data_IF_158856652233
#
_entry.id   IF_158856652233
#
_cell.length_a   1.000
_cell.length_b   1.000
_cell.length_c   1.000
_cell.angle_alpha   90.00
_cell.angle_beta   90.00
_cell.angle_gamma   90.00
#
_symmetry.space_group_name_H-M   'P 1'
#
loop_
_entity.id
_entity.type
_entity.pdbx_description
1 polymer ?
#
# COMPACT_ATOMS: atom_id res chain seq x y z
N UNK A 1 -10.67 -13.44 33.76
CA UNK A 1 -9.44 -13.67 32.48
C UNK A 1 -8.37 -13.23 33.13
N UNK A 2 -6.90 -13.92 32.89
CA UNK A 2 -5.69 -13.03 32.97
C UNK A 2 -5.16 -12.53 31.79
N UNK A 3 -5.20 -11.34 31.43
CA UNK A 3 -4.56 -10.22 30.53
C UNK A 3 -3.71 -10.99 29.35
N UNK A 4 -4.16 -11.40 28.31
CA UNK A 4 -2.79 -12.30 27.74
C UNK A 4 -1.94 -11.15 26.93
N UNK A 5 -0.87 -10.58 27.71
CA UNK A 5 0.17 -9.53 26.88
C UNK A 5 1.66 -9.82 26.39
N UNK A 6 1.19 -9.89 25.48
CA UNK A 6 2.44 -10.11 24.81
C UNK A 6 3.69 -9.02 25.08
N UNK A 7 4.89 -9.98 25.87
CA UNK A 7 5.99 -8.53 26.58
C UNK A 7 6.20 -8.13 25.83
N UNK A 8 6.71 -6.84 26.32
CA UNK A 8 7.06 -5.65 26.42
C UNK A 8 8.35 -5.61 25.07
N UNK A 9 9.57 -6.53 25.49
CA UNK A 9 10.31 -6.52 24.98
C UNK A 9 10.27 -7.42 23.41
N UNK A 10 9.34 -7.56 22.87
CA UNK A 10 8.49 -8.30 22.01
C UNK A 10 8.01 -7.88 21.17
N UNK A 11 7.42 -6.23 21.85
CA UNK A 11 6.76 -5.31 20.91
C UNK A 11 7.85 -4.26 20.13
N UNK A 12 8.84 -4.35 20.54
CA UNK A 12 9.82 -3.27 20.21
C UNK A 12 10.51 -4.05 19.09
N UNK A 13 10.68 -5.37 19.12
CA UNK A 13 11.08 -6.35 18.02
C UNK A 13 10.68 -6.50 16.56
N UNK A 14 8.96 -6.45 16.81
CA UNK A 14 7.70 -6.52 15.83
C UNK A 14 8.18 -5.10 15.47
N UNK A 15 8.26 -4.09 16.39
CA UNK A 15 8.14 -2.80 15.21
C UNK A 15 9.72 -2.85 14.94
N UNK A 16 10.45 -3.08 14.86
CA UNK A 16 11.79 -2.71 14.16
C UNK A 16 12.01 -3.79 13.10
N UNK A 17 11.16 -5.25 13.46
CA UNK A 17 10.70 -5.81 12.12
C UNK A 17 10.11 -5.55 11.44
N UNK A 18 8.91 -4.78 11.30
CA UNK A 18 7.57 -4.50 10.35
C UNK A 18 8.60 -2.94 9.82
N UNK A 19 9.27 -2.17 10.38
CA UNK A 19 10.24 -1.22 9.75
C UNK A 19 10.64 -1.64 8.81
N UNK A 20 11.53 -1.98 9.15
CA UNK A 20 12.77 -3.22 8.09
C UNK A 20 12.14 -3.92 7.19
N UNK A 21 11.06 -4.44 7.14
CA UNK A 21 10.19 -5.03 5.95
C UNK A 21 9.23 -4.04 5.08
N UNK A 22 9.06 -2.98 5.51
CA UNK A 22 8.41 -2.27 5.77
C UNK A 22 8.92 -1.46 3.82
N UNK A 23 10.14 -1.00 4.88
CA UNK A 23 11.54 -0.30 3.63
C UNK A 23 11.31 -1.30 2.32
N UNK A 24 11.70 -2.46 2.56
CA UNK A 24 12.24 -3.60 1.71
C UNK A 24 10.75 -4.08 0.71
N UNK A 25 9.50 -4.22 1.66
CA UNK A 25 8.57 -4.77 0.60
C UNK A 25 7.43 -3.89 0.71
N UNK A 26 7.30 -2.56 1.02
CA UNK A 26 6.06 -1.98 1.39
C UNK A 26 5.57 -2.49 2.65
N UNK A 27 3.93 -1.70 3.33
CA UNK A 27 3.81 -1.08 3.95
C UNK A 27 2.78 -2.27 4.38
N UNK A 28 2.00 -3.01 2.81
CA UNK A 28 0.76 -3.61 2.96
C UNK A 28 1.48 -5.06 3.08
N UNK A 29 2.61 -5.19 2.07
CA UNK A 29 3.11 -6.91 2.51
C UNK A 29 3.84 -6.78 4.00
N UNK A 30 5.16 -5.89 4.76
CA UNK A 30 5.11 -5.96 5.57
C UNK A 30 4.06 -6.29 6.70
N UNK A 31 3.15 -5.51 6.65
CA UNK A 31 1.83 -5.74 7.92
C UNK A 31 1.12 -6.68 7.81
N UNK A 32 1.10 -7.57 6.02
CA UNK A 32 0.79 -8.95 5.94
C UNK A 32 1.28 -10.05 6.85
N UNK A 33 2.62 -9.70 6.32
CA UNK A 33 4.24 -11.05 6.74
C UNK A 33 4.11 -10.99 8.66
N UNK A 34 3.86 -10.04 9.20
CA UNK A 34 3.97 -9.61 10.64
C UNK A 34 2.41 -10.01 11.29
N UNK A 35 1.45 -10.10 10.73
CA UNK A 35 0.48 -10.47 10.66
C UNK A 35 0.17 -12.14 11.11
N UNK A 36 0.49 -12.56 9.95
CA UNK A 36 0.64 -14.25 9.61
C UNK A 36 1.62 -14.77 11.24
N UNK A 37 2.66 -14.03 11.01
CA UNK A 37 3.56 -14.57 12.40
C UNK A 37 3.09 -14.60 13.81
N UNK A 38 2.48 -13.30 13.77
CA UNK A 38 1.70 -13.46 15.36
C UNK A 38 0.63 -14.43 15.31
N UNK A 39 0.09 -14.67 14.32
CA UNK A 39 -1.46 -15.49 14.29
C UNK A 39 -0.46 -16.81 14.43
N UNK A 40 0.35 -17.22 13.87
CA UNK A 40 0.45 -18.58 13.82
C UNK A 40 1.61 -18.90 15.24
N UNK A 41 2.04 -17.82 15.91
CA UNK A 41 2.99 -18.23 16.72
C UNK A 41 1.90 -17.59 18.58
N UNK A 42 0.86 -16.89 18.28
CA UNK A 42 0.27 -16.63 19.57
C UNK A 42 -1.67 -16.40 19.37
N UNK A 43 -1.80 -17.00 18.39
CA UNK A 43 -3.19 -16.98 17.80
C UNK A 43 -3.69 -16.29 17.72
N UNK A 44 -5.10 -16.04 16.89
CA UNK A 44 -6.19 -14.98 16.16
C UNK A 44 -6.42 -13.95 17.07
N UNK A 45 -6.71 -14.53 18.60
CA UNK A 45 -7.20 -13.47 19.69
C UNK A 45 -6.35 -12.51 20.04
N UNK A 46 -4.95 -13.09 20.38
CA UNK A 46 -3.79 -12.33 20.96
C UNK A 46 -3.25 -11.57 19.58
N UNK A 47 -3.16 -12.40 17.80
CA UNK A 47 -2.97 -11.21 17.23
C UNK A 47 -3.40 -9.56 16.99
N UNK A 48 -5.17 -10.40 17.02
CA UNK A 48 -6.03 -8.74 17.16
C UNK A 48 -6.23 -7.94 18.04
N UNK A 49 -5.42 -8.57 19.56
CA UNK A 49 -5.28 -7.62 20.74
C UNK A 49 -3.81 -6.78 20.99
N UNK A 50 -3.10 -7.63 19.84
CA UNK A 50 -1.74 -7.04 19.75
C UNK A 50 -1.96 -5.51 19.08
N UNK A 51 -2.48 -5.57 18.15
CA UNK A 51 -2.85 -4.62 17.02
C UNK A 51 -3.65 -3.87 17.37
N UNK A 52 -4.69 -3.63 17.76
CA UNK A 52 -5.81 -2.87 18.67
C UNK A 52 -4.83 -2.12 19.67
N UNK A 53 -3.81 -2.63 20.62
CA UNK A 53 -2.99 -2.03 21.49
C UNK A 53 -1.97 -0.99 21.06
N UNK A 54 -1.48 -1.45 19.67
CA UNK A 54 -0.22 -1.33 19.32
C UNK A 54 -0.65 -0.17 17.56
N UNK A 55 -1.79 0.22 17.43
CA UNK A 55 -2.11 0.64 16.43
C UNK A 55 -1.78 2.34 15.98
N UNK A 56 -1.26 3.01 17.22
CA UNK A 56 -0.93 3.90 16.81
C UNK A 56 0.43 4.47 16.05
N UNK A 57 1.21 3.00 16.35
CA UNK A 57 2.47 3.13 16.05
C UNK A 57 2.84 2.22 15.07
N UNK A 58 1.67 1.25 14.29
CA UNK A 58 1.47 0.65 13.27
C UNK A 58 -0.01 0.85 12.42
N UNK A 59 -0.04 1.98 12.20
CA UNK A 59 -1.68 2.46 11.72
C UNK A 59 -2.15 1.12 10.43
N UNK A 60 -1.07 1.27 9.76
CA UNK A 60 -1.56 0.00 8.48
C UNK A 60 -1.75 -1.47 9.01
N UNK A 61 -0.82 -1.96 9.88
CA UNK A 61 -0.88 -3.10 10.23
C UNK A 61 -2.00 -3.20 11.37
N UNK A 62 -2.12 -2.20 12.27
CA UNK A 62 -3.84 -1.90 12.99
C UNK A 62 -5.35 -1.99 12.30
N UNK A 63 -5.30 -1.85 10.34
CA UNK A 63 -5.79 -1.92 9.96
C UNK A 63 -6.36 -3.23 9.61
N UNK A 64 -5.39 -4.19 9.79
CA UNK A 64 -5.90 -5.79 10.17
C UNK A 64 -6.28 -6.79 11.21
N UNK A 65 -6.77 -5.47 12.02
CA UNK A 65 -7.04 -6.27 13.17
C UNK A 65 -8.13 -6.93 13.15
N UNK A 66 -8.95 -6.77 12.61
CA UNK A 66 -10.56 -7.57 12.47
C UNK A 66 -10.10 -9.20 12.17
N UNK A 67 -11.21 -9.77 11.95
CA UNK A 67 -10.83 -11.45 12.08
C UNK A 67 -10.76 -12.07 10.31
N UNK A 68 -11.17 -11.11 9.64
CA UNK A 68 -10.51 -11.35 8.19
C UNK A 68 -9.42 -10.57 7.66
N UNK A 69 -8.69 -9.67 8.04
CA UNK A 69 -8.03 -8.57 7.69
C UNK A 69 -7.00 -8.97 6.94
N UNK A 70 -6.07 -9.74 6.71
CA UNK A 70 -5.25 -10.32 5.97
C UNK A 70 -6.20 -10.85 4.90
N UNK A 71 -7.08 -11.45 4.76
CA UNK A 71 -8.07 -12.56 3.65
C UNK A 71 -8.57 -11.28 2.90
N UNK A 72 -9.29 -10.08 3.32
CA UNK A 72 -9.50 -9.10 3.20
C UNK A 72 -8.65 -7.96 2.77
N UNK A 73 -7.58 -8.10 2.60
CA UNK A 73 -6.15 -7.13 1.76
C UNK A 73 -5.81 -7.83 0.74
N UNK A 74 -6.12 -9.39 1.16
CA UNK A 74 -5.54 -10.34 -0.57
C UNK A 74 -6.29 -9.89 -1.35
N UNK A 75 -7.51 -10.15 -1.05
CA UNK A 75 -8.71 -10.36 -1.98
C UNK A 75 -8.43 -8.60 -2.60
N UNK A 76 -8.49 -7.36 -1.90
CA UNK A 76 -8.63 -6.27 -2.13
C UNK A 76 -7.48 -5.90 -3.46
N UNK A 77 -6.01 -6.95 -3.06
CA UNK A 77 -5.45 -6.82 -4.15
C UNK A 77 -5.50 -7.45 -5.44
N UNK A 78 -5.93 -8.31 -5.38
CA UNK A 78 -6.53 -8.86 -6.85
C UNK A 78 -7.52 -8.59 -7.05
N UNK A 79 -8.70 -7.57 -6.25
CA UNK A 79 -9.58 -6.96 -7.31
C UNK A 79 -9.52 -5.32 -7.82
N UNK A 80 -8.01 -5.19 -6.74
CA UNK A 80 -7.78 -3.67 -7.71
C UNK A 80 -6.93 -3.89 -9.26
N UNK A 81 -6.29 -5.04 -8.90
CA UNK A 81 -5.23 -5.87 -9.59
C UNK A 81 -6.29 -6.03 -11.37
N UNK A 82 -7.24 -6.46 -11.11
CA UNK A 82 -7.81 -6.51 -12.23
C UNK A 82 -8.52 -5.43 -13.09
N UNK A 83 -8.83 -4.70 -12.41
CA UNK A 83 -9.78 -3.18 -12.30
C UNK A 83 -8.79 -2.35 -12.98
N UNK A 84 -7.34 -2.36 -12.34
CA UNK A 84 -6.12 -1.76 -13.19
C UNK A 84 -5.88 -2.30 -14.35
N UNK A 85 -5.40 -3.55 -14.88
CA UNK A 85 -5.65 -3.99 -16.03
C UNK A 85 -6.56 -3.47 -16.89
N UNK A 86 -7.31 -3.52 -16.74
CA UNK A 86 -8.86 -2.46 -18.04
C UNK A 86 -8.02 -1.21 -18.32
N UNK A 87 -7.78 -0.55 -17.39
CA UNK A 87 -7.14 0.95 -17.58
C UNK A 87 -5.64 0.61 -18.33
N UNK A 88 -5.02 0.13 -18.31
CA UNK A 88 -3.51 0.01 -18.53
C UNK A 88 -3.68 -1.01 -19.67
N UNK A 89 -4.94 -1.59 -20.13
CA UNK A 89 -4.62 -2.15 -21.48
C UNK A 89 -3.96 -2.01 -22.59
N UNK A 90 -3.84 -0.28 -23.21
CA UNK A 90 -3.03 0.02 -24.13
C UNK A 90 -1.91 0.70 -23.19
N UNK A 91 -1.67 0.94 -22.14
CA UNK A 91 -0.12 0.99 -22.28
C UNK A 91 0.27 0.28 -21.68
N UNK A 92 2.37 0.37 -21.93
CA UNK A 92 3.23 -0.08 -22.03
C UNK A 92 4.46 0.43 -20.99
N UNK A 93 4.56 1.48 -20.44
CA UNK A 93 5.68 2.01 -19.24
C UNK A 93 4.20 1.78 -18.10
N UNK A 94 4.28 1.19 -16.80
CA UNK A 94 3.90 1.25 -15.69
C UNK A 94 4.82 1.73 -14.40
N UNK A 95 4.81 3.22 -14.61
CA UNK A 95 5.59 4.22 -13.52
C UNK A 95 5.07 3.73 -11.94
N UNK A 96 5.61 2.85 -10.99
CA UNK A 96 4.99 2.65 -9.57
C UNK A 96 6.16 3.24 -9.00
N UNK A 97 5.43 4.29 -8.17
CA UNK A 97 5.90 5.33 -7.14
C UNK A 97 5.60 4.79 -6.15
N UNK A 98 6.64 4.74 -5.17
CA UNK A 98 6.81 3.49 -4.12
C UNK A 98 6.47 1.54 -4.63
N UNK A 99 7.06 1.01 -3.78
CA UNK A 99 6.50 -0.21 -4.12
C UNK A 99 5.89 -0.97 -2.94
N UNK A 100 4.75 -1.90 -3.64
CA UNK A 100 4.42 -2.89 -2.91
C UNK A 100 4.40 -4.28 -3.06
N UNK A 101 5.18 -4.91 -2.61
CA UNK A 101 5.45 -6.03 -3.06
C UNK A 101 4.26 -6.82 -3.42
N UNK A 102 3.35 -7.22 -2.70
CA UNK A 102 1.93 -8.30 -2.47
C UNK A 102 1.06 -7.97 -3.18
N UNK A 103 1.44 -6.41 -3.99
CA UNK A 103 0.82 -6.09 -5.48
C UNK A 103 1.71 -6.16 -7.02
N UNK A 104 3.04 -6.14 -6.61
CA UNK A 104 3.87 -6.38 -7.76
C UNK A 104 4.11 -7.84 -8.10
N UNK A 105 3.96 -8.73 -7.00
CA UNK A 105 4.31 -10.18 -6.85
C UNK A 105 2.89 -11.00 -7.92
N UNK A 106 1.39 -10.23 -7.91
CA UNK A 106 0.28 -10.38 -8.56
C UNK A 106 0.43 -10.02 -9.73
N UNK A 107 0.78 -8.01 -10.02
CA UNK A 107 0.91 -7.46 -11.54
C UNK A 107 1.65 -8.17 -12.29
N UNK A 108 2.71 -8.14 -11.76
CA UNK A 108 3.77 -8.25 -12.78
C UNK A 108 4.09 -9.66 -13.89
N UNK A 109 3.52 -10.47 -12.98
CA UNK A 109 2.92 -11.90 -13.90
C UNK A 109 1.74 -12.00 -14.44
N UNK A 110 0.67 -11.04 -14.66
CA UNK A 110 -0.32 -10.90 -15.31
C UNK A 110 -0.23 -10.20 -16.60
N UNK A 111 1.03 -9.42 -16.58
CA UNK A 111 1.69 -8.33 -17.35
C UNK A 111 2.78 -8.46 -17.99
N UNK A 112 3.25 -9.50 -18.45
CA UNK A 112 4.07 -9.47 -19.15
C UNK A 112 4.88 -8.56 -20.85
N UNK A 113 3.50 -8.36 -20.95
CA UNK A 113 3.94 -6.91 -22.47
C UNK A 113 4.32 -6.05 -21.71
N UNK A 114 3.94 -5.71 -20.37
CA UNK A 114 4.45 -4.34 -20.22
C UNK A 114 5.84 -4.56 -19.38
N UNK A 115 6.29 -2.98 -19.24
CA UNK A 115 7.65 -2.54 -18.36
C UNK A 115 7.05 -2.12 -16.54
N UNK A 116 7.09 -2.99 -15.50
CA UNK A 116 6.98 -1.66 -14.59
C UNK A 116 8.21 -0.97 -14.01
N UNK A 117 7.96 -0.21 -13.57
CA UNK A 117 9.26 1.16 -13.43
C UNK A 117 9.09 1.47 -11.97
N UNK A 118 9.68 0.62 -10.92
CA UNK A 118 9.34 0.94 -9.70
C UNK A 118 10.49 2.00 -9.53
N UNK A 119 9.91 3.22 -8.67
CA UNK A 119 10.71 4.02 -7.47
C UNK A 119 10.56 3.78 -5.83
N UNK A 120 11.21 3.21 -5.66
CA UNK A 120 11.45 2.98 -4.00
C UNK A 120 11.27 4.05 -3.31
N UNK A 121 10.19 4.05 -2.37
CA UNK A 121 9.99 4.90 -1.22
C UNK A 121 11.16 5.27 -0.28
N UNK A 122 11.90 4.15 -0.26
CA UNK A 122 13.29 4.48 0.47
C UNK A 122 14.71 4.15 0.04
N UNK A 123 15.61 5.17 0.61
CA UNK A 123 16.88 5.02 0.07
C UNK A 123 17.60 3.22 0.57
N UNK A 124 17.29 3.26 1.86
CA UNK A 124 18.03 2.21 2.61
C UNK A 124 17.14 0.67 2.44
N UNK A 125 16.93 0.56 1.06
CA UNK A 125 16.34 -0.92 0.70
C UNK A 125 17.33 -1.42 -0.31
N UNK A 126 17.01 -2.67 -0.07
CA UNK A 126 18.32 -3.67 -0.66
C UNK A 126 17.54 -4.06 -2.35
N UNK A 127 17.31 -2.93 -2.87
CA UNK A 127 16.50 -2.97 -4.37
C UNK A 127 17.42 -4.05 -5.15
N UNK A 128 18.59 -4.77 -5.14
CA UNK A 128 18.88 -6.11 -6.39
C UNK A 128 18.58 -7.28 -5.40
N UNK A 129 18.53 -7.20 -4.12
CA UNK A 129 17.49 -8.19 -3.98
C UNK A 129 16.01 -8.12 -3.83
N UNK A 130 15.31 -6.91 -4.07
CA UNK A 130 13.84 -6.95 -4.34
C UNK A 130 14.03 -7.16 -5.92
N UNK A 131 14.68 -6.53 -6.81
CA UNK A 131 14.78 -6.96 -8.18
C UNK A 131 14.76 -8.50 -8.63
N UNK A 132 15.80 -9.37 -7.47
CA UNK A 132 16.09 -10.49 -7.77
C UNK A 132 14.90 -11.68 -8.36
N UNK A 133 13.56 -10.98 -7.28
CA UNK A 133 12.59 -12.09 -7.21
C UNK A 133 11.21 -11.55 -8.25
N UNK A 134 11.80 -10.70 -9.35
CA UNK A 134 11.29 -10.45 -10.55
C UNK A 134 11.79 -10.53 -11.97
N UNK A 135 11.04 -10.97 -13.09
CA UNK A 135 11.79 -11.19 -13.99
C UNK A 135 11.94 -9.95 -14.70
N UNK A 136 12.65 -9.82 -15.70
CA UNK A 136 13.08 -8.61 -17.10
C UNK A 136 12.17 -7.61 -17.28
N UNK A 137 10.47 -7.37 -16.92
CA UNK A 137 9.41 -7.13 -17.19
C UNK A 137 9.43 -5.88 -15.88
N UNK A 138 10.20 -6.04 -14.74
CA UNK A 138 10.33 -5.10 -13.46
C UNK A 138 11.83 -4.63 -13.51
N UNK A 139 11.84 -3.14 -13.48
CA UNK A 139 12.77 -2.59 -12.98
C UNK A 139 13.29 -1.65 -12.62
N UNK A 140 13.76 -1.08 -11.46
CA UNK A 140 14.21 0.21 -10.77
C UNK A 140 15.01 1.54 -10.97
N UNK A 141 14.07 2.49 -10.68
CA UNK A 141 14.81 4.18 -11.08
C UNK A 141 14.41 4.79 -9.99
N UNK A 142 15.62 5.54 -10.17
CA UNK A 142 15.96 6.95 -8.92
C UNK A 142 14.61 8.05 -9.65
N UNK A 143 14.27 8.51 -8.70
CA UNK A 143 12.73 9.70 -8.60
C UNK A 143 13.76 10.67 -9.63
N UNK A 144 14.83 10.94 -10.33
CA UNK A 144 15.60 12.53 -10.74
C UNK A 144 15.56 11.86 -12.48
N UNK A 145 15.03 10.77 -12.42
CA UNK A 145 15.41 10.42 -14.19
C UNK A 145 13.98 9.73 -14.82
N UNK A 146 12.93 10.23 -15.22
CA UNK A 146 11.14 9.78 -15.30
C UNK A 146 11.16 10.39 -16.92
N UNK A 147 12.01 11.36 -17.21
CA UNK A 147 11.54 11.77 -18.11
C UNK A 147 11.71 11.17 -19.69
N UNK A 148 12.44 10.19 -19.75
CA UNK A 148 12.24 9.11 -20.87
C UNK A 148 11.24 8.47 -21.01
N UNK A 149 10.45 8.29 -20.14
CA UNK A 149 9.10 7.62 -19.35
C UNK A 149 7.52 8.17 -19.89
N UNK A 150 7.61 9.59 -20.19
CA UNK A 150 7.10 10.52 -20.74
C UNK A 150 5.90 10.35 -21.73
N UNK A 151 5.16 10.36 -22.03
CA UNK A 151 4.24 10.34 -22.80
C UNK A 151 2.91 9.29 -22.81
N UNK A 152 1.76 8.97 -23.75
CA UNK A 152 0.52 8.90 -23.25
C UNK A 152 0.51 7.29 -23.39
N UNK A 153 1.48 6.32 -23.58
CA UNK A 153 1.53 5.21 -23.01
C UNK A 153 2.03 4.61 -21.99
N UNK A 154 2.24 5.99 -21.25
CA UNK A 154 2.89 5.82 -19.98
C UNK A 154 1.80 6.20 -18.73
N UNK A 155 1.93 5.32 -17.48
CA UNK A 155 0.94 5.95 -16.54
C UNK A 155 1.67 5.63 -15.13
N UNK A 156 1.32 6.84 -14.42
CA UNK A 156 2.14 6.68 -12.63
C UNK A 156 0.73 5.80 -12.18
N UNK A 157 1.33 4.80 -11.43
CA UNK A 157 0.89 4.23 -10.28
C UNK A 157 1.24 4.57 -8.92
N UNK A 158 0.30 4.82 -8.11
CA UNK A 158 1.02 4.70 -6.47
C UNK A 158 -0.10 4.01 -5.21
N UNK A 159 0.31 4.11 -4.34
CA UNK A 159 -0.26 3.51 -3.35
C UNK A 159 -1.11 4.03 -2.39
N UNK A 160 -2.20 4.00 -2.41
CA UNK A 160 -3.79 4.78 -1.03
C UNK A 160 -3.57 3.65 0.08
N UNK A 161 -3.60 4.34 1.11
CA UNK A 161 -3.68 3.75 2.44
C UNK A 161 -5.05 4.73 3.13
N UNK A 162 -6.08 4.37 3.58
CA UNK A 162 -6.33 4.76 4.21
C UNK A 162 -7.75 5.65 3.36
N UNK A 163 -7.95 5.47 2.58
CA UNK A 163 -8.47 6.60 1.71
C UNK A 163 -10.36 6.75 2.11
N UNK A 164 -10.61 7.85 2.02
CA UNK A 164 -12.22 8.58 2.34
C UNK A 164 -12.04 9.79 0.83
N UNK A 165 -13.48 10.10 1.31
CA UNK A 165 -14.15 10.87 -0.11
C UNK A 165 -13.33 11.68 -0.55
N UNK A 166 -12.07 12.20 0.28
CA UNK A 166 -11.52 13.55 -0.21
C UNK A 166 -9.76 13.62 0.16
N UNK A 167 -9.68 12.58 0.74
CA UNK A 167 -8.24 12.21 1.10
C UNK A 167 -7.78 10.92 1.28
N UNK A 168 -6.05 10.58 1.13
CA UNK A 168 -5.49 9.49 1.34
C UNK A 168 -4.19 9.78 1.64
N UNK A 169 -3.87 8.68 2.58
CA UNK A 169 -2.10 8.75 2.86
C UNK A 169 -1.28 7.25 1.34
N UNK A 170 -0.40 8.25 1.11
CA UNK A 170 0.61 7.87 0.39
C UNK A 170 2.27 7.82 0.58
N UNK A 171 3.03 7.42 -0.10
CA UNK A 171 4.48 7.76 0.06
C UNK A 171 5.04 9.15 -0.25
N UNK A 172 5.64 9.39 0.56
CA UNK A 172 6.35 11.05 0.41
C UNK A 172 6.90 11.24 -0.76
N UNK A 173 7.70 10.08 -1.45
CA UNK A 173 8.23 10.58 -3.05
C UNK A 173 7.23 10.53 -3.77
N UNK A 174 5.89 10.20 -3.94
CA UNK A 174 4.69 10.27 -4.74
C UNK A 174 4.78 11.78 -4.48
N UNK A 175 4.58 12.85 -3.46
CA UNK A 175 4.24 14.17 -3.84
C UNK A 175 5.70 14.65 -4.19
N UNK A 176 6.13 14.21 -4.43
CA UNK A 176 8.28 14.94 -4.94
C UNK A 176 8.09 14.55 -6.40
N UNK A 177 7.28 13.77 -7.00
CA UNK A 177 7.23 12.96 -8.55
C UNK A 177 6.19 13.50 -8.83
N UNK A 178 4.85 13.65 -8.60
CA UNK A 178 3.60 14.05 -8.84
C UNK A 178 3.16 15.40 -8.84
N UNK A 179 4.30 16.42 -8.83
CA UNK A 179 4.26 17.80 -9.44
C UNK A 179 3.65 18.06 -10.29
N UNK A 180 3.27 19.05 -10.45
CA UNK A 180 2.46 19.70 -11.76
C UNK A 180 3.17 19.66 -13.08
N UNK A 181 4.46 19.10 -13.36
CA UNK A 181 4.93 19.15 -14.98
C UNK A 181 4.83 17.65 -15.03
N UNK A 182 4.52 16.82 -14.17
CA UNK A 182 4.72 15.38 -13.94
C UNK A 182 3.30 14.64 -14.39
N UNK A 183 2.29 15.43 -14.08
CA UNK A 183 0.60 15.35 -14.16
C UNK A 183 0.62 15.57 -15.16
N UNK A 184 1.11 16.39 -15.68
CA UNK A 184 0.98 16.84 -17.36
C UNK A 184 1.91 15.88 -18.45
N UNK A 185 2.62 15.11 -18.42
CA UNK A 185 3.39 14.58 -18.88
C UNK A 185 3.19 13.29 -18.94
N UNK A 186 2.45 12.40 -17.66
CA UNK A 186 2.17 11.08 -17.86
C UNK A 186 0.36 11.50 -18.33
N UNK A 187 -0.03 10.13 -19.24
CA UNK A 187 -1.33 9.98 -19.22
C UNK A 187 -2.52 9.85 -18.33
N UNK A 188 -1.92 9.24 -17.09
CA UNK A 188 -3.14 8.89 -15.93
C UNK A 188 -1.80 8.58 -14.93
N UNK A 189 -3.25 9.31 -13.74
CA UNK A 189 -2.44 8.88 -12.30
C UNK A 189 -3.43 8.63 -11.85
N UNK A 190 -2.88 6.86 -11.07
CA UNK A 190 -3.43 6.20 -10.07
C UNK A 190 -3.10 5.61 -9.09
N UNK A 191 -4.05 5.79 -8.09
CA UNK A 191 -4.15 5.56 -7.08
C UNK A 191 -4.38 3.95 -6.56
N UNK A 192 -3.86 3.37 -5.77
CA UNK A 192 -3.94 2.24 -6.17
C UNK A 192 -4.66 1.80 -4.03
N UNK A 193 -6.16 2.21 -3.76
CA UNK A 193 -6.31 2.05 -2.53
C UNK A 193 -6.42 0.19 -1.70
N UNK A 194 -5.01 0.28 -1.11
CA UNK A 194 -4.64 -1.23 -0.83
C UNK A 194 -5.26 -1.40 0.43
N UNK A 195 -6.05 -1.21 0.86
CA UNK A 195 -6.54 -1.06 2.52
C UNK A 195 -7.86 -1.49 2.40
N UNK A 196 -8.93 -0.49 1.84
CA UNK A 196 -10.45 -0.52 1.90
C UNK A 196 -10.77 -0.48 3.00
N UNK A 197 -10.40 0.40 3.71
CA UNK A 197 -10.92 1.11 5.04
C UNK A 197 -10.06 2.52 5.57
N UNK A 198 -11.18 3.40 6.05
CA UNK A 198 -9.69 4.77 6.66
C UNK A 198 -9.16 3.91 7.35
N UNK A 199 -8.10 4.62 8.09
CA UNK A 199 -6.97 4.35 9.07
C UNK A 199 -7.62 5.22 10.26
N UNK A 200 -7.57 4.37 11.24
CA UNK A 200 -7.87 5.02 12.82
C UNK A 200 -6.71 6.12 13.32
N UNK A 201 -5.43 5.68 12.64
CA UNK A 201 -4.54 6.32 13.46
C UNK A 201 -3.64 7.23 12.07
N UNK A 202 -3.17 8.04 12.66
CA UNK A 202 -2.37 8.88 11.85
C UNK A 202 -1.11 8.14 10.91
N UNK A 203 -0.68 7.58 10.24
CA UNK A 203 0.45 7.19 9.65
C UNK A 203 1.81 8.20 10.13
N UNK A 204 2.97 8.03 10.46
CA UNK A 204 3.96 9.49 10.82
C UNK A 204 4.70 9.18 9.95
N UNK A 205 4.96 8.26 8.99
CA UNK A 205 5.81 7.75 7.75
C UNK A 205 5.30 8.01 6.27
N UNK A 206 4.03 8.44 6.05
CA UNK A 206 3.06 8.62 4.88
C UNK A 206 2.89 10.29 4.73
N UNK A 207 1.77 10.69 4.04
CA UNK A 207 2.13 12.05 3.44
C UNK A 207 -0.02 12.11 3.25
N UNK A 208 -0.66 12.83 4.12
CA UNK A 208 -1.78 12.72 3.20
C UNK A 208 -2.01 14.05 2.34
N UNK A 209 -2.54 13.37 1.09
CA UNK A 209 -2.89 14.24 -0.19
C UNK A 209 -4.21 14.21 -0.80
N UNK A 210 -5.00 14.88 -1.18
CA UNK A 210 -6.28 14.83 -1.55
C UNK A 210 -6.61 14.07 -3.19
N UNK A 211 -7.72 13.28 -2.94
CA UNK A 211 -8.22 12.19 -4.08
C UNK A 211 -8.22 12.87 -5.32
N UNK A 212 -8.69 14.49 -5.93
CA UNK A 212 -8.75 15.09 -6.76
C UNK A 212 -7.20 15.69 -7.60
N UNK A 213 -6.15 14.92 -6.77
CA UNK A 213 -4.68 15.42 -7.26
C UNK A 213 -4.29 14.13 -8.62
N UNK A 214 -5.06 12.87 -8.19
CA UNK A 214 -5.25 11.34 -9.11
C UNK A 214 -6.01 11.60 -10.30
N UNK A 215 -6.05 10.95 -11.21
CA UNK A 215 -7.18 10.63 -12.36
C UNK A 215 -7.97 10.15 -11.88
N UNK A 216 -7.67 8.26 -11.53
CA UNK A 216 -8.34 7.72 -10.88
C UNK A 216 -7.71 7.17 -9.31
N UNK A 217 -8.41 7.11 -8.46
CA UNK A 217 -8.47 6.25 -7.12
C UNK A 217 -9.17 5.01 -7.25
N UNK A 218 -8.49 4.11 -6.99
CA UNK A 218 -9.20 2.16 -7.62
C UNK A 218 -9.82 2.03 -6.21
N UNK A 219 -11.00 2.69 -5.40
CA UNK A 219 -11.69 2.32 -4.44
C UNK A 219 -12.88 1.75 -4.42
N UNK A 220 -13.29 0.28 -3.89
CA UNK A 220 -14.05 -0.43 -3.69
C UNK A 220 -15.42 0.35 -4.55
N UNK A 221 -16.01 -0.11 -5.40
CA UNK A 221 -17.73 0.31 -5.95
C UNK A 221 -18.25 1.34 -5.23
N UNK A 222 -18.78 2.51 -5.66
CA UNK A 222 -19.10 3.18 -5.01
C UNK A 222 -20.99 3.06 -4.01
N UNK A 223 -20.71 1.78 -4.00
CA UNK A 223 -22.25 1.28 -3.13
C UNK A 223 -21.56 0.89 -1.62
N UNK A 224 -20.35 1.03 -1.06
CA UNK A 224 -19.47 0.36 0.11
C UNK A 224 -19.74 2.14 1.05
N UNK A 225 -19.36 2.76 0.71
CA UNK A 225 -18.94 4.18 0.88
C UNK A 225 -20.10 4.81 1.56
N UNK A 226 -21.02 4.48 1.67
CA UNK A 226 -22.57 4.92 2.51
C UNK A 226 -22.62 4.09 3.56
N UNK A 227 -22.08 3.03 3.91
CA UNK A 227 -21.90 2.23 4.92
C UNK A 227 -21.48 2.41 6.04
N UNK A 228 -19.87 3.11 5.18
CA UNK A 228 -18.84 3.14 6.58
C UNK A 228 -19.13 4.79 7.67
N UNK A 229 -19.93 5.11 6.77
CA UNK A 229 -20.28 6.94 7.47
C UNK A 229 -21.69 6.32 8.51
N UNK A 230 -21.69 5.40 9.24
CA UNK A 230 -22.86 4.82 9.87
C UNK A 230 -22.25 4.41 11.38
N UNK A 231 -21.34 5.14 11.52
CA UNK A 231 -20.50 5.10 13.14
C UNK A 231 -21.05 6.27 13.80
N UNK A 232 -22.65 6.66 14.17
CA UNK A 232 -22.96 6.88 14.94
C UNK A 232 -22.36 7.39 16.74
N UNK A 233 -22.23 8.70 17.00
CA UNK A 233 -21.27 8.85 18.11
C UNK A 233 -21.94 7.69 19.60
N UNK A 234 -21.10 7.20 19.71
CA UNK A 234 -21.48 6.75 21.43
C UNK A 234 -20.67 7.80 21.92
N UNK A 235 -21.98 8.42 22.92
CA UNK A 235 -21.40 9.66 23.73
C UNK A 235 -20.66 9.12 25.02
N UNK A 236 -19.94 9.67 25.93
CA UNK A 236 -19.62 10.02 26.90
C UNK A 236 -18.83 8.37 27.51
#
# INVERSE_FOLDING_TARGET
MQNPSIPICESDAIARAYEMLSVEMGHVAAATAIYEQIIDHYGSERARWFLKANGRAFPILAAMADEDGANRIRKRIHDITIRLSALILNKTDIVCIGAEAAWLDMAAPMHLDKVFHVVPHSGDADLDRFLSNYGDNVRIHDSVNLSHLYGTTSVIVTFAFGVTEHTFYTYPVTCRICGQDIRQAFSELIALDMIDCPLRFYPNDLVEIATDEMTHVLTRSRESIRRTVGWKSAAF
#
